data_IF_509732721739
#
_entry.id   IF_509732721739
#
_cell.length_a   1.000
_cell.length_b   1.000
_cell.length_c   1.000
_cell.angle_alpha   90.00
_cell.angle_beta   90.00
_cell.angle_gamma   90.00
#
_symmetry.space_group_name_H-M   'P 1'
#
loop_
_entity.id
_entity.type
_entity.pdbx_description
1 polymer ?
#
# COMPACT_ATOMS: atom_id res chain seq x y z
N UNK A 1 -8.34 -10.55 4.25
CA UNK A 1 -7.64 -9.91 3.11
C UNK A 1 -6.84 -10.60 2.52
N UNK A 2 -6.53 -10.74 1.05
CA UNK A 2 -6.04 -12.11 0.28
C UNK A 2 -4.20 -11.69 -0.05
N UNK A 3 -4.34 -9.89 -0.15
CA UNK A 3 -2.71 -9.60 -1.13
C UNK A 3 -1.74 -9.61 0.11
N UNK A 4 -2.19 -8.92 1.39
CA UNK A 4 -1.08 -8.91 1.88
C UNK A 4 -0.55 -10.61 2.40
N UNK A 5 -1.63 -11.47 2.60
CA UNK A 5 -1.08 -13.11 2.77
C UNK A 5 0.00 -13.32 1.80
N UNK A 6 -0.29 -13.15 0.53
CA UNK A 6 0.53 -13.46 -0.87
C UNK A 6 1.99 -12.94 -0.66
N UNK A 7 1.86 -11.96 -0.43
CA UNK A 7 3.32 -11.42 -0.32
C UNK A 7 4.26 -11.79 1.18
N UNK A 8 3.40 -12.40 2.15
CA UNK A 8 4.42 -13.07 3.15
C UNK A 8 4.51 -14.47 2.94
N UNK A 9 3.84 -14.66 1.95
CA UNK A 9 4.32 -16.20 1.67
C UNK A 9 5.13 -16.44 0.40
N UNK A 10 5.69 -15.38 -0.13
CA UNK A 10 6.75 -15.23 -1.73
C UNK A 10 7.80 -14.56 -0.80
N UNK A 11 9.02 -15.98 -0.56
CA UNK A 11 9.94 -15.94 -0.39
C UNK A 11 10.96 -14.06 -0.42
N UNK A 12 11.16 -13.80 -1.69
CA UNK A 12 11.45 -13.07 -2.43
C UNK A 12 10.98 -11.62 -1.92
N UNK A 13 9.53 -11.43 -2.07
CA UNK A 13 9.18 -10.19 -1.20
C UNK A 13 8.84 -10.19 0.55
N UNK A 14 8.74 -11.65 1.07
CA UNK A 14 9.16 -11.58 2.56
C UNK A 14 10.28 -11.22 3.19
N UNK A 15 11.32 -11.65 2.66
CA UNK A 15 12.43 -11.50 2.90
C UNK A 15 12.95 -10.14 3.25
N UNK A 16 11.57 -9.22 2.80
CA UNK A 16 12.82 -7.83 2.65
C UNK A 16 11.59 -6.72 3.99
N UNK A 17 10.82 -7.45 4.65
CA UNK A 17 9.91 -7.42 5.64
C UNK A 17 10.50 -7.84 7.35
N UNK A 18 10.35 -6.50 8.06
CA UNK A 18 10.62 -6.95 9.49
C UNK A 18 9.55 -8.07 10.03
N UNK A 19 10.26 -8.80 10.93
CA UNK A 19 9.33 -9.62 11.36
C UNK A 19 8.38 -8.92 11.74
N UNK A 20 8.12 -8.35 12.41
CA UNK A 20 7.10 -7.52 12.96
C UNK A 20 5.53 -7.45 11.60
N UNK A 21 5.89 -6.96 10.25
CA UNK A 21 5.29 -6.61 9.29
C UNK A 21 5.23 -8.02 8.69
N UNK A 22 5.84 -8.95 8.88
CA UNK A 22 5.34 -10.47 8.34
C UNK A 22 4.48 -11.01 9.30
N UNK A 23 4.84 -10.65 10.45
CA UNK A 23 3.32 -11.12 11.49
C UNK A 23 2.27 -10.68 11.11
N UNK A 24 1.99 -9.69 10.91
CA UNK A 24 0.87 -8.37 10.53
C UNK A 24 0.63 -9.26 9.17
N UNK A 25 1.67 -9.18 7.99
CA UNK A 25 1.25 -9.65 6.79
C UNK A 25 0.01 -10.91 6.62
N UNK A 26 0.87 -12.21 7.13
CA UNK A 26 0.60 -13.57 7.92
C UNK A 26 -0.67 -13.30 8.32
N UNK A 27 -1.57 -12.37 8.91
CA UNK A 27 -2.50 -12.28 9.35
C UNK A 27 -3.44 -11.35 8.15
N UNK A 28 -3.35 -11.16 7.06
CA UNK A 28 -3.78 -9.91 6.16
C UNK A 28 -3.60 -8.99 6.06
N UNK A 29 -2.89 -8.62 7.31
CA UNK A 29 -3.00 -7.12 7.43
C UNK A 29 -1.45 -6.24 6.82
N UNK A 30 -2.05 -4.90 6.50
CA UNK A 30 -1.60 -4.26 6.16
C UNK A 30 0.59 -4.04 6.82
N UNK A 31 1.53 -3.73 6.35
CA UNK A 31 2.81 -3.71 7.02
C UNK A 31 2.46 -1.87 7.28
N UNK A 32 4.10 -1.84 8.43
CA UNK A 32 4.47 -0.59 8.89
C UNK A 32 4.86 0.25 7.44
N UNK A 33 5.22 1.29 7.22
CA UNK A 33 6.61 2.19 6.44
C UNK A 33 6.85 2.55 7.29
N UNK A 34 8.42 3.23 7.17
CA UNK A 34 9.38 3.26 7.99
C UNK A 34 8.49 4.77 8.59
N UNK A 35 9.17 5.40 9.44
CA UNK A 35 8.62 6.32 10.78
C UNK A 35 8.04 7.77 10.23
N UNK A 36 9.29 7.88 9.07
CA UNK A 36 9.46 8.89 7.79
C UNK A 36 7.71 9.32 7.05
N UNK A 37 7.64 8.03 7.13
CA UNK A 37 6.50 8.15 5.50
C UNK A 37 4.73 8.04 6.28
N UNK A 38 5.29 7.52 7.24
CA UNK A 38 3.81 7.73 8.24
C UNK A 38 3.35 9.74 8.12
N UNK A 39 1.80 9.47 8.25
CA UNK A 39 1.23 10.80 8.31
C UNK A 39 0.07 10.83 9.59
N UNK A 40 0.24 11.11 10.67
CA UNK A 40 -1.13 10.94 11.27
C UNK A 40 -1.14 9.97 12.00
N UNK A 41 -2.73 9.32 12.25
CA UNK A 41 -3.05 8.29 11.73
C UNK A 41 -2.86 7.28 10.53
N UNK A 42 -2.39 7.48 9.72
CA UNK A 42 -2.10 6.87 8.96
C UNK A 42 -0.47 6.50 8.75
N UNK A 43 -0.75 4.90 9.58
CA UNK A 43 0.20 4.33 9.32
C UNK A 43 0.94 3.03 9.02
N UNK A 44 0.26 2.43 7.84
CA UNK A 44 0.22 1.12 7.18
C UNK A 44 0.21 1.63 5.66
N UNK A 45 1.06 0.70 4.84
CA UNK A 45 1.29 0.88 4.20
C UNK A 45 -0.37 0.96 3.15
N UNK A 46 -0.48 1.37 1.70
CA UNK A 46 -1.65 1.63 1.08
C UNK A 46 -1.83 1.42 -0.13
N UNK A 47 -2.98 0.63 -0.78
CA UNK A 47 -3.22 0.58 -1.92
C UNK A 47 -3.75 1.51 -2.69
N UNK A 48 -2.87 2.38 -3.45
CA UNK A 48 -3.45 2.97 -4.76
C UNK A 48 -4.10 2.85 -5.76
N UNK A 49 -5.00 3.15 -6.82
CA UNK A 49 -5.67 3.76 -7.92
C UNK A 49 -5.01 4.47 -9.06
N UNK A 50 -3.35 3.77 -9.88
CA UNK A 50 -3.44 4.98 -10.88
C UNK A 50 -4.27 5.79 -11.14
N UNK A 51 -5.11 5.06 -12.34
CA UNK A 51 -6.55 5.76 -12.87
C UNK A 51 -7.71 5.65 -11.99
N UNK A 52 -7.89 6.49 -11.53
CA UNK A 52 -9.37 6.82 -10.39
C UNK A 52 -10.28 5.91 -10.83
N UNK A 53 -11.19 5.00 -9.73
CA UNK A 53 -12.21 4.13 -9.90
C UNK A 53 -13.58 5.00 -10.42
N UNK A 54 -13.57 6.96 -10.08
CA UNK A 54 -14.34 7.56 -10.70
C UNK A 54 -13.86 8.04 -12.15
N UNK A 55 -12.62 8.01 -12.63
CA UNK A 55 -12.53 8.16 -14.44
C UNK A 55 -12.48 6.83 -15.07
N UNK A 56 -13.46 5.86 -14.09
CA UNK A 56 -13.27 4.72 -15.01
C UNK A 56 -12.05 3.82 -14.94
N UNK A 57 -11.66 3.90 -14.36
CA UNK A 57 -10.31 3.15 -13.72
C UNK A 57 -10.99 1.56 -13.30
N UNK A 58 -10.00 0.36 -13.26
CA UNK A 58 -10.66 -0.99 -13.16
C UNK A 58 -10.26 -1.15 -11.58
N UNK A 59 -11.45 -1.69 -10.71
CA UNK A 59 -11.35 -1.87 -9.31
C UNK A 59 -10.23 -2.66 -9.11
N UNK A 60 -9.90 -4.01 -9.76
CA UNK A 60 -8.73 -5.25 -9.12
C UNK A 60 -7.86 -5.54 -10.39
N UNK A 61 -8.15 -4.59 -11.25
CA UNK A 61 -6.61 -4.44 -12.31
C UNK A 61 -5.43 -4.83 -11.17
N UNK A 62 -4.54 -5.47 -11.67
CA UNK A 62 -3.13 -5.22 -10.34
C UNK A 62 -2.33 -4.13 -10.97
N UNK A 63 -2.54 -4.05 -12.85
CA UNK A 63 -1.65 -2.63 -13.65
C UNK A 63 -2.25 -1.59 -12.95
N UNK A 64 -3.62 -1.69 -12.32
CA UNK A 64 -4.04 -0.44 -11.97
C UNK A 64 -3.82 -0.32 -10.69
N UNK A 65 -2.86 -0.84 -9.49
CA UNK A 65 -2.74 -0.99 -8.45
C UNK A 65 -1.40 -0.54 -8.00
N UNK A 66 -1.28 0.35 -7.04
CA UNK A 66 0.36 0.86 -6.46
C UNK A 66 0.17 1.08 -5.15
N UNK A 67 1.48 -0.04 -4.34
CA UNK A 67 1.76 0.10 -3.02
C UNK A 67 2.12 1.48 -2.68
N UNK A 68 1.66 2.29 -1.94
CA UNK A 68 2.36 3.50 -1.53
C UNK A 68 2.39 3.77 0.20
N UNK A 69 3.30 4.58 0.58
CA UNK A 69 3.47 4.92 2.04
C UNK A 69 2.31 6.05 1.94
N UNK A 70 1.60 6.35 3.21
CA UNK A 70 0.81 7.65 3.59
C UNK A 70 1.37 8.54 3.09
N UNK A 71 2.08 8.58 3.38
CA UNK A 71 2.87 10.51 2.91
C UNK A 71 3.11 10.56 1.71
N UNK A 72 3.16 9.77 0.36
CA UNK A 72 3.43 9.68 -0.74
C UNK A 72 2.37 9.36 -1.40
N UNK A 73 0.98 8.71 -0.63
CA UNK A 73 -0.20 8.71 -1.11
C UNK A 73 -1.25 10.22 -1.22
N UNK A 74 -0.59 10.40 -0.11
CA UNK A 74 -0.99 12.51 0.28
C UNK A 74 -0.22 13.11 -0.84
N UNK A 75 0.67 13.14 -1.23
CA UNK A 75 1.43 13.69 -2.19
C UNK A 75 1.21 13.56 -3.76
N UNK A 76 0.59 11.92 -3.75
CA UNK A 76 0.19 11.83 -5.63
C UNK A 76 -0.83 12.72 -5.40
N UNK A 77 -1.94 12.82 -4.20
CA UNK A 77 -3.70 13.55 -4.65
C UNK A 77 -3.22 15.07 -4.28
N UNK A 78 -2.40 15.91 -3.54
CA UNK A 78 -2.15 16.75 -3.79
C UNK A 78 -1.82 17.56 -4.81
N UNK A 79 -0.72 16.68 -5.47
CA UNK A 79 -0.21 17.10 -6.90
C UNK A 79 -1.31 17.08 -7.93
N UNK A 80 -2.10 16.26 -7.81
CA UNK A 80 -3.41 16.13 -8.65
C UNK A 80 -4.55 17.20 -8.45
N UNK A 81 -3.94 17.73 -7.15
CA UNK A 81 -5.30 18.33 -6.63
C UNK A 81 -5.68 19.92 -7.19
N UNK A 82 -4.53 20.42 -7.66
CA UNK A 82 -4.11 21.66 -7.81
C UNK A 82 -5.52 21.86 -9.41
N UNK A 83 -6.53 22.39 -9.20
CA UNK A 83 -7.28 23.43 -9.66
C UNK A 83 -7.51 24.64 -8.91
#
# INVERSE_FOLDING_TARGET
MTFWREVANEPELVGQFKPNNVSLMKKGLSPHPVLSEKVGGRDTFEIHHVNSIKSGGAVYDVDNLRVATPKRHIEIHSRRGGK
#
